data_IF_386034783238
#
_entry.id   IF_386034783238
#
_cell.length_a   1.000
_cell.length_b   1.000
_cell.length_c   1.000
_cell.angle_alpha   90.00
_cell.angle_beta   90.00
_cell.angle_gamma   90.00
#
_symmetry.space_group_name_H-M   'P 1'
#
loop_
_entity.id
_entity.type
_entity.pdbx_description
1 polymer ?
#
# COMPACT_ATOMS: atom_id res chain seq x y z
N UNK A 1 13.60 5.33 17.22
CA UNK A 1 13.76 3.99 18.06
C UNK A 1 12.83 2.95 16.97
N UNK A 2 12.94 1.25 16.74
CA UNK A 2 12.47 0.71 16.31
C UNK A 2 10.87 0.00 16.91
N UNK A 3 10.36 0.05 16.03
CA UNK A 3 8.44 0.07 16.29
C UNK A 3 9.03 -1.43 16.32
N UNK A 4 9.13 -2.59 17.12
CA UNK A 4 8.93 -3.78 16.82
C UNK A 4 7.70 -4.27 16.95
N UNK A 5 6.76 -5.15 15.80
CA UNK A 5 5.57 -5.54 16.33
C UNK A 5 5.27 -6.75 16.86
N UNK A 6 6.40 -7.04 17.65
CA UNK A 6 7.04 -7.90 18.19
C UNK A 6 6.77 -8.39 20.09
N UNK A 7 6.35 -7.48 20.71
CA UNK A 7 6.35 -7.19 21.90
C UNK A 7 5.47 -7.72 22.77
N UNK A 8 4.85 -9.43 22.23
CA UNK A 8 4.42 -10.07 23.08
C UNK A 8 5.01 -11.29 22.23
N UNK A 9 5.60 -12.31 22.82
CA UNK A 9 6.16 -13.73 22.27
C UNK A 9 5.03 -14.70 22.68
N UNK A 10 3.84 -14.94 22.09
CA UNK A 10 3.26 -16.23 21.71
C UNK A 10 3.59 -16.75 20.16
N UNK A 11 3.58 -17.78 19.79
CA UNK A 11 3.67 -18.25 18.21
C UNK A 11 2.58 -17.47 18.00
N UNK A 12 2.44 -16.46 17.18
CA UNK A 12 1.00 -15.92 16.56
C UNK A 12 1.50 -16.60 14.84
N UNK A 13 0.30 -17.45 14.61
CA UNK A 13 0.33 -18.24 13.80
C UNK A 13 -0.23 -16.33 12.90
N UNK A 14 1.00 -16.24 11.75
CA UNK A 14 0.94 -15.02 11.01
C UNK A 14 -0.51 -14.34 10.66
N UNK A 15 -1.49 -13.41 10.61
CA UNK A 15 -2.18 -13.33 10.16
C UNK A 15 -2.32 -13.15 8.61
N UNK A 16 -3.71 -13.28 7.66
CA UNK A 16 -3.60 -12.89 6.44
C UNK A 16 -4.37 -11.94 5.66
N UNK A 17 -4.46 -11.04 5.30
CA UNK A 17 -5.18 -10.45 4.91
C UNK A 17 -5.82 -10.06 3.51
N UNK A 18 -6.15 -9.61 3.02
CA UNK A 18 -6.91 -9.50 1.40
C UNK A 18 -7.33 -8.23 1.55
N UNK A 19 -7.34 -7.75 0.18
CA UNK A 19 -7.66 -6.47 -0.72
C UNK A 19 -8.80 -7.10 -1.70
N UNK A 20 -9.90 -6.34 -2.44
CA UNK A 20 -10.28 -6.84 -3.22
C UNK A 20 -10.76 -5.43 -4.20
N UNK A 21 -9.93 -5.22 -5.47
CA UNK A 21 -10.09 -4.03 -6.23
C UNK A 21 -11.29 -4.46 -6.83
N UNK A 22 -12.85 -3.93 -6.63
CA UNK A 22 -13.53 -4.41 -7.58
C UNK A 22 -13.17 -3.43 -9.03
N UNK A 23 -14.05 -4.39 -10.05
CA UNK A 23 -14.12 -3.31 -11.48
C UNK A 23 -14.49 -2.07 -11.50
N UNK A 24 -13.88 -0.94 -11.55
CA UNK A 24 -14.28 0.10 -11.96
C UNK A 24 -14.35 0.86 -13.42
N UNK A 25 -15.00 2.27 -13.71
CA UNK A 25 -14.99 2.98 -14.53
C UNK A 25 -13.82 2.70 -15.67
N UNK A 26 -12.48 2.05 -15.28
CA UNK A 26 -11.29 2.46 -16.11
C UNK A 26 -10.97 0.75 -16.41
N UNK A 27 -11.73 -0.27 -16.37
CA UNK A 27 -12.02 -1.27 -15.98
C UNK A 27 -11.11 -2.27 -15.38
N UNK A 28 -10.45 -1.71 -14.37
CA UNK A 28 -9.44 -2.07 -13.09
C UNK A 28 -10.40 -3.10 -12.27
N UNK A 29 -9.63 -4.27 -12.22
CA UNK A 29 -10.05 -4.99 -10.53
C UNK A 29 -8.78 -6.13 -10.39
N UNK A 30 -8.89 -6.58 -9.15
CA UNK A 30 -7.79 -7.53 -8.89
C UNK A 30 -8.06 -7.67 -7.20
N UNK A 31 -6.94 -8.66 -7.19
CA UNK A 31 -6.61 -9.01 -5.88
C UNK A 31 -5.05 -8.67 -5.35
N UNK A 32 -5.09 -8.36 -4.06
CA UNK A 32 -3.69 -8.03 -3.03
C UNK A 32 -4.65 -9.06 -2.15
N UNK A 33 -3.01 -9.82 -1.66
CA UNK A 33 -2.94 -10.82 -0.50
C UNK A 33 -1.96 -10.28 0.30
N UNK A 34 -2.53 -10.05 1.39
CA UNK A 34 -1.52 -9.73 2.19
C UNK A 34 -1.08 -10.61 3.16
N UNK A 35 0.05 -11.44 3.51
CA UNK A 35 0.91 -12.02 4.54
C UNK A 35 2.03 -11.65 5.91
N UNK A 36 1.12 -11.61 7.01
CA UNK A 36 1.60 -11.06 7.96
C UNK A 36 2.90 -12.17 8.75
N UNK A 37 4.38 -11.65 8.75
CA UNK A 37 5.09 -12.16 9.54
C UNK A 37 6.26 -11.62 10.89
N UNK A 38 7.26 -11.89 11.13
CA UNK A 38 7.72 -11.49 12.34
C UNK A 38 8.06 -9.51 12.53
N UNK A 39 8.53 -9.95 10.82
CA UNK A 39 8.90 -8.39 10.65
C UNK A 39 8.61 -7.32 9.96
N UNK A 40 7.28 -7.78 9.28
CA UNK A 40 6.32 -7.08 8.47
C UNK A 40 5.44 -8.00 7.58
N UNK A 41 4.95 -7.36 5.87
CA UNK A 41 4.09 -7.92 5.63
C UNK A 41 4.37 -8.53 4.29
N UNK A 42 4.44 -9.46 3.75
CA UNK A 42 4.47 -9.95 2.57
C UNK A 42 3.18 -9.75 1.50
N UNK A 43 3.23 -8.85 0.61
CA UNK A 43 2.44 -8.51 -0.18
C UNK A 43 2.05 -8.96 -1.39
N UNK A 44 1.17 -9.58 -2.07
CA UNK A 44 1.15 -10.17 -3.21
C UNK A 44 -0.15 -9.74 -3.93
N UNK A 45 0.30 -9.48 -5.26
CA UNK A 45 -0.73 -8.48 -6.50
C UNK A 45 -0.99 -9.33 -7.38
N UNK A 46 -2.19 -9.43 -7.98
CA UNK A 46 -2.52 -9.74 -9.15
C UNK A 46 -3.88 -9.29 -9.75
N UNK A 47 -3.55 -7.65 -10.93
CA UNK A 47 -4.18 -6.79 -11.01
C UNK A 47 -4.52 -6.47 -12.62
N UNK A 48 -5.66 -6.57 -12.97
CA UNK A 48 -5.73 -6.47 -14.48
C UNK A 48 -6.64 -5.16 -14.90
N UNK A 49 -6.34 -4.44 -15.71
CA UNK A 49 -6.95 -3.56 -17.06
C UNK A 49 -5.64 -2.06 -16.93
N UNK A 50 -4.45 -2.17 -16.35
CA UNK A 50 -3.46 -0.93 -15.54
C UNK A 50 -2.84 -1.28 -17.25
N UNK A 51 -2.46 0.31 -17.16
CA UNK A 51 -1.93 0.51 -18.65
C UNK A 51 -0.69 0.08 -18.51
N UNK A 52 0.28 -0.29 -19.07
CA UNK A 52 1.77 -1.09 -19.65
C UNK A 52 2.58 0.64 -18.60
N UNK A 53 3.47 0.07 -18.16
CA UNK A 53 4.48 1.04 -16.99
C UNK A 53 4.49 0.39 -15.46
N UNK A 54 4.90 1.70 -15.23
CA UNK A 54 5.15 1.84 -13.40
C UNK A 54 3.64 2.71 -13.27
N UNK A 55 3.15 2.00 -12.12
CA UNK A 55 2.17 2.44 -11.47
C UNK A 55 2.80 2.99 -9.63
N UNK A 56 2.75 4.51 -9.15
CA UNK A 56 2.37 4.30 -7.72
C UNK A 56 1.62 3.14 -7.02
N UNK A 57 2.05 2.56 -5.88
CA UNK A 57 1.09 1.89 -5.22
C UNK A 57 1.60 1.92 -4.05
N UNK A 58 0.50 2.35 -2.72
CA UNK A 58 0.27 2.79 -1.55
C UNK A 58 -0.81 2.31 -0.68
N UNK A 59 -0.18 2.61 0.36
CA UNK A 59 -1.42 2.34 1.85
C UNK A 59 -1.69 3.71 2.35
N UNK A 60 -2.98 4.25 1.70
CA UNK A 60 -3.50 5.25 1.99
C UNK A 60 -4.18 5.16 3.63
N UNK A 61 -4.40 6.28 4.21
CA UNK A 61 -4.62 6.29 6.07
C UNK A 61 -6.15 6.05 5.97
N UNK A 62 -7.11 5.86 5.28
CA UNK A 62 -8.57 5.53 5.63
C UNK A 62 -9.03 4.33 4.51
N UNK A 63 -9.62 3.46 5.02
CA UNK A 63 -10.43 2.55 4.13
C UNK A 63 -11.68 3.09 4.02
N UNK A 64 -12.24 4.15 3.48
CA UNK A 64 -13.37 4.58 3.70
C UNK A 64 -13.83 4.47 1.93
N UNK A 65 -14.66 4.35 1.27
CA UNK A 65 -15.48 4.30 0.28
C UNK A 65 -16.21 4.78 -0.36
N UNK A 66 -16.66 6.15 0.79
CA UNK A 66 -18.18 6.85 0.89
C UNK A 66 -17.52 7.81 -0.31
N UNK A 67 -16.52 7.71 -0.85
CA UNK A 67 -16.16 8.91 -2.10
C UNK A 67 -14.99 8.31 -3.39
N UNK A 68 -15.46 6.84 -3.40
CA UNK A 68 -14.43 6.00 -3.90
C UNK A 68 -13.16 5.99 -3.22
N UNK A 69 -12.19 6.31 -3.97
CA UNK A 69 -11.04 5.78 -3.76
C UNK A 69 -10.30 7.35 -2.96
N UNK A 70 -11.47 8.45 -3.16
CA UNK A 70 -10.92 9.54 -2.64
C UNK A 70 -11.03 10.14 -1.30
N UNK A 71 -11.98 9.59 -0.98
CA UNK A 71 -12.10 9.25 0.79
C UNK A 71 -11.05 8.66 1.44
N UNK A 72 -9.72 7.88 0.95
CA UNK A 72 -8.66 7.01 2.12
C UNK A 72 -7.54 8.24 2.30
N UNK A 73 -8.22 9.35 2.23
CA UNK A 73 -7.39 10.55 2.47
C UNK A 73 -5.57 10.61 1.77
N UNK A 74 -4.53 10.85 2.59
CA UNK A 74 -2.92 10.85 2.19
C UNK A 74 -2.56 9.47 2.56
N UNK A 75 -1.02 9.08 2.34
CA UNK A 75 -0.62 8.05 2.81
C UNK A 75 -0.33 7.95 3.94
N UNK A 76 -0.55 6.15 4.81
CA UNK A 76 -0.64 6.32 5.98
C UNK A 76 1.10 6.67 6.23
N UNK A 77 0.63 7.77 7.25
CA UNK A 77 1.66 8.17 7.68
C UNK A 77 2.26 8.15 9.33
N UNK A 78 1.84 7.50 9.97
CA UNK A 78 2.19 7.42 11.01
C UNK A 78 3.29 7.89 12.37
N UNK A 79 3.94 8.47 11.41
CA UNK A 79 5.38 9.03 11.67
C UNK A 79 5.80 10.13 11.62
N UNK A 80 4.83 10.85 10.81
CA UNK A 80 5.23 11.90 10.43
C UNK A 80 6.23 12.52 9.46
N UNK A 81 6.72 11.45 8.54
CA UNK A 81 7.71 11.60 7.92
C UNK A 81 7.81 12.06 6.29
N UNK A 82 8.39 12.35 5.59
CA UNK A 82 8.80 12.77 4.52
C UNK A 82 8.50 11.11 3.41
N UNK A 83 7.48 11.38 2.12
CA UNK A 83 7.18 10.85 1.57
C UNK A 83 8.98 9.98 0.69
N UNK A 84 8.71 8.58 0.05
CA UNK A 84 9.97 7.79 -0.19
C UNK A 84 9.36 6.66 -0.91
N UNK A 85 10.68 5.92 -1.13
CA UNK A 85 10.36 4.66 -1.86
C UNK A 85 10.36 3.38 -0.74
N UNK A 86 9.57 2.09 -1.08
CA UNK A 86 9.96 1.00 -0.16
C UNK A 86 11.22 0.66 0.26
N UNK A 87 12.15 0.96 0.28
CA UNK A 87 13.48 0.95 0.51
C UNK A 87 14.34 2.34 1.01
N UNK A 88 13.49 3.28 0.81
CA UNK A 88 13.88 4.38 1.51
C UNK A 88 14.41 4.57 2.90
N UNK A 89 15.25 4.78 3.80
CA UNK A 89 15.43 5.39 4.91
C UNK A 89 14.25 6.13 5.48
N UNK A 90 13.89 7.11 4.69
CA UNK A 90 12.87 8.12 5.07
C UNK A 90 12.13 8.04 3.99
N UNK A 91 10.89 7.34 4.65
CA UNK A 91 9.72 7.22 3.78
C UNK A 91 7.97 7.23 4.44
N UNK A 92 6.79 7.45 3.93
CA UNK A 92 5.44 6.54 5.19
C UNK A 92 5.57 5.22 4.98
N UNK A 93 5.12 5.33 6.27
CA UNK A 93 4.61 3.49 6.49
C UNK A 93 4.13 2.85 5.37
N UNK A 94 2.81 3.58 5.03
CA UNK A 94 2.13 3.23 3.49
C UNK A 94 3.17 2.85 2.31
N UNK A 95 4.29 3.59 1.78
CA UNK A 95 4.66 3.61 0.64
C UNK A 95 5.49 2.78 -0.10
N UNK A 96 5.10 2.18 -0.79
CA UNK A 96 5.47 0.76 -1.50
C UNK A 96 6.02 0.91 -2.66
N UNK A 97 6.67 2.16 -2.99
CA UNK A 97 7.14 2.23 -4.60
C UNK A 97 6.05 1.85 -5.65
N UNK A 98 6.90 1.43 -6.57
CA UNK A 98 5.86 0.66 -7.79
C UNK A 98 5.26 -0.28 -7.88
N UNK A 99 4.27 -0.44 -8.71
CA UNK A 99 4.07 -1.74 -9.04
C UNK A 99 4.36 -1.65 -11.11
N UNK A 100 4.68 -2.62 -11.66
CA UNK A 100 4.86 -2.32 -12.84
C UNK A 100 3.57 -3.71 -13.97
N UNK A 101 3.28 -2.69 -14.95
CA UNK A 101 2.07 -3.18 -15.49
C UNK A 101 2.75 -3.44 -17.16
N UNK A 102 2.19 -5.32 -17.36
CA UNK A 102 3.18 -5.36 -18.77
C UNK A 102 1.70 -6.16 -19.10
N UNK A 103 1.25 -5.79 -20.69
CA UNK A 103 -0.03 -6.09 -20.89
C UNK A 103 -1.04 -6.11 -20.20
N UNK A 104 -1.10 -4.93 -19.76
CA UNK A 104 -2.64 -4.80 -18.80
C UNK A 104 -2.74 -5.37 -17.79
N UNK A 105 -1.18 -6.11 -17.32
CA UNK A 105 -1.36 -7.34 -16.07
C UNK A 105 -0.32 -6.96 -15.14
N UNK A 106 -0.36 -6.10 -14.03
CA UNK A 106 0.43 -6.54 -13.17
C UNK A 106 0.22 -7.23 -11.83
N UNK A 107 1.26 -8.23 -11.67
CA UNK A 107 1.49 -9.27 -10.84
C UNK A 107 2.63 -9.85 -10.68
N UNK A 108 3.18 -9.48 -9.49
CA UNK A 108 4.12 -9.62 -8.47
C UNK A 108 3.92 -9.83 -6.56
N UNK A 109 4.67 -9.60 -6.29
CA UNK A 109 4.67 -9.42 -4.51
C UNK A 109 6.14 -8.46 -4.70
N UNK A 110 5.77 -7.89 -3.15
CA UNK A 110 7.07 -6.98 -2.33
C UNK A 110 6.38 -7.47 -0.65
N UNK A 111 7.73 -6.81 0.10
CA UNK A 111 7.83 -6.97 1.15
C UNK A 111 8.21 -6.03 1.65
N UNK A 112 7.04 -5.51 2.80
CA UNK A 112 7.16 -3.91 3.07
C UNK A 112 7.20 -4.31 5.00
N UNK A 113 8.34 -3.46 5.48
CA UNK A 113 8.89 -3.84 6.99
C UNK A 113 7.82 -2.81 7.51
N UNK A 114 7.99 -3.19 8.88
CA UNK A 114 7.66 -2.22 10.28
C UNK A 114 5.86 -1.68 10.26
N UNK A 115 5.19 -2.32 9.23
CA UNK A 115 4.33 -2.51 9.06
C UNK A 115 3.21 -3.50 9.59
N UNK A 116 1.71 -4.13 9.90
CA UNK A 116 0.92 -5.46 10.41
C UNK A 116 -0.06 -5.25 10.06
N UNK A 117 -0.60 -6.63 10.18
CA UNK A 117 -2.44 -6.50 10.13
C UNK A 117 -2.71 -6.23 12.22
N UNK A 118 -1.81 -7.15 12.75
CA UNK A 118 -2.34 -6.69 14.53
C UNK A 118 -3.03 -5.61 14.85
N UNK A 119 -4.34 -5.43 14.98
CA UNK A 119 -5.28 -4.03 15.58
C UNK A 119 -4.57 -3.37 17.11
N UNK A 120 -4.64 -2.38 17.05
CA UNK A 120 -4.21 -1.32 18.19
C UNK A 120 -3.10 -0.67 18.09
N UNK A 121 -2.08 -1.67 16.83
CA UNK A 121 -0.80 -1.66 16.60
C UNK A 121 -1.03 0.10 16.02
N UNK A 122 -0.12 0.99 16.16
CA UNK A 122 0.64 2.44 15.58
C UNK A 122 0.34 2.10 13.59
N UNK A 123 1.42 1.07 13.79
CA UNK A 123 1.68 0.45 12.31
C UNK A 123 0.77 -0.55 11.64
N UNK A 124 -0.60 -0.94 12.27
CA UNK A 124 -1.57 -1.46 11.61
C UNK A 124 -2.14 -0.85 10.29
N UNK A 125 -2.19 -1.55 9.82
CA UNK A 125 -2.85 -1.49 8.35
C UNK A 125 -4.02 -2.31 7.85
N UNK A 126 -4.34 -2.67 8.93
CA UNK A 126 -6.13 -3.67 8.68
C UNK A 126 -7.28 -2.66 8.64
N UNK A 127 -8.26 -2.32 7.86
CA UNK A 127 -9.37 -1.06 7.66
C UNK A 127 -8.35 0.20 7.04
N UNK A 128 -7.57 0.26 6.76
CA UNK A 128 -7.04 1.25 5.44
C UNK A 128 -7.03 0.43 4.15
N UNK A 129 -6.52 1.23 3.22
CA UNK A 129 -6.78 0.95 1.52
C UNK A 129 -5.64 1.14 0.79
N UNK A 130 -5.49 -0.04 0.08
CA UNK A 130 -4.23 0.11 -0.71
C UNK A 130 -4.86 1.18 -2.23
N UNK A 131 -4.00 1.52 -2.24
CA UNK A 131 -4.10 3.07 -3.64
C UNK A 131 -3.25 2.79 -4.67
N UNK A 132 -3.54 2.42 -6.24
CA UNK A 132 -2.80 2.68 -7.19
C UNK A 132 -3.07 3.74 -8.15
N UNK A 133 -1.70 4.24 -8.62
CA UNK A 133 -2.30 5.52 -8.82
C UNK A 133 -1.89 5.39 -10.56
N UNK A 134 -2.09 6.42 -10.94
CA UNK A 134 -1.85 6.56 -12.93
C UNK A 134 -0.27 6.53 -13.00
N UNK A 135 0.61 7.18 -12.19
CA UNK A 135 1.39 7.23 -12.99
C UNK A 135 2.75 6.53 -11.98
N UNK A 136 4.20 6.87 -12.27
CA UNK A 136 5.09 6.49 -12.16
C UNK A 136 5.21 7.21 -10.38
N UNK A 137 5.72 6.94 -9.03
CA UNK A 137 5.92 7.07 -7.58
C UNK A 137 7.82 7.41 -8.20
N UNK A 138 7.47 8.96 -8.23
CA UNK A 138 8.92 8.99 -7.97
C UNK A 138 10.03 8.88 -6.78
N UNK A 139 9.40 8.27 -6.10
CA UNK A 139 10.54 7.56 -5.09
C UNK A 139 10.79 8.86 -4.13
N UNK A 140 9.81 10.08 -4.34
CA UNK A 140 10.55 11.28 -3.13
C UNK A 140 11.69 11.93 -3.73
N UNK A 141 12.12 11.86 -5.07
CA UNK A 141 13.12 12.19 -5.78
C UNK A 141 13.11 12.86 -6.96
N UNK A 142 11.96 13.74 -7.45
CA UNK A 142 11.32 14.72 -8.17
C UNK A 142 11.65 16.21 -7.98
N UNK A 143 12.32 16.53 -6.53
CA UNK A 143 12.81 17.48 -6.67
C UNK A 143 12.04 18.79 -6.01
N UNK A 144 10.43 18.36 -5.95
CA UNK A 144 9.59 19.53 -5.85
C UNK A 144 8.85 18.99 -3.99
N UNK A 145 8.33 20.27 -3.60
CA UNK A 145 7.34 19.20 -2.91
C UNK A 145 6.16 18.71 -2.67
N UNK A 146 5.76 18.15 -3.84
CA UNK A 146 4.54 16.95 -3.79
C UNK A 146 5.25 15.97 -4.08
N UNK A 147 6.67 15.68 -4.75
CA UNK A 147 7.44 14.97 -4.73
C UNK A 147 7.66 14.12 -3.14
N UNK A 148 7.80 15.35 -2.31
CA UNK A 148 7.95 14.65 -1.11
C UNK A 148 6.83 14.60 -0.18
N UNK A 149 5.98 14.73 -1.11
CA UNK A 149 4.34 14.16 -0.07
C UNK A 149 3.79 12.85 -0.86
N UNK A 150 3.77 12.50 -1.99
CA UNK A 150 2.76 11.61 -3.16
C UNK A 150 3.80 11.28 -3.97
N UNK A 151 4.94 11.65 -4.20
CA UNK A 151 5.71 10.99 -5.53
C UNK A 151 5.59 11.16 -6.70
N UNK A 152 4.42 12.06 -6.90
CA UNK A 152 4.09 12.65 -8.22
C UNK A 152 3.61 11.76 -8.70
N UNK A 153 2.70 10.77 -8.21
CA UNK A 153 2.27 9.88 -8.74
C UNK A 153 0.43 9.96 -9.46
N UNK A 154 0.25 10.79 -9.24
CA UNK A 154 -1.28 11.22 -9.79
C UNK A 154 -2.31 10.91 -9.70
N UNK A 155 -3.20 10.53 -10.30
CA UNK A 155 -4.51 10.55 -9.86
C UNK A 155 -4.59 8.63 -9.01
N UNK A 156 -5.33 8.59 -8.06
CA UNK A 156 -6.51 7.49 -7.87
C UNK A 156 -6.78 6.58 -8.59
N UNK A 157 -6.49 5.18 -9.53
CA UNK A 157 -7.09 4.84 -10.53
C UNK A 157 -7.80 3.40 -9.66
N UNK A 158 -7.28 2.77 -9.27
CA UNK A 158 -7.61 1.85 -8.14
C UNK A 158 -8.00 1.59 -6.66
N UNK A 159 -8.61 1.21 -5.68
CA UNK A 159 -8.44 0.87 -4.57
C UNK A 159 -9.37 -0.40 -3.93
N UNK A 160 -8.53 -0.25 -2.72
CA UNK A 160 -9.18 -1.38 -2.20
C UNK A 160 -9.07 -1.74 -0.54
N UNK A 161 -10.04 -1.98 0.33
CA UNK A 161 -10.03 -1.96 1.90
C UNK A 161 -8.86 -3.24 2.50
N UNK A 162 -8.19 -3.09 2.96
CA UNK A 162 -7.40 -4.30 3.84
C UNK A 162 -8.08 -4.84 4.94
N UNK A 163 -9.01 -5.84 4.84
CA UNK A 163 -9.57 -6.76 5.69
C UNK A 163 -8.65 -8.00 6.06
N UNK A 164 -9.22 -8.61 7.14
CA UNK A 164 -8.97 -10.25 7.19
C UNK A 164 -9.10 -11.59 6.14
N UNK A 165 -8.05 -11.87 6.28
CA UNK A 165 -8.74 -12.93 5.00
C UNK A 165 -9.07 -14.53 6.10
N UNK A 166 -9.91 -15.22 5.91
CA UNK A 166 -10.63 -16.39 6.51
C UNK A 166 -9.20 -17.52 5.97
#
# INVERSE_FOLDING_TARGET
MKYNCNKTQKKRQGKNGIAILAKNEHNIEGKILVKENTVGLKIEYNITGLSDGLHGFHIHEYGDLSDGCKSACSHFNPFNKKHGGLHSKERHAGDLGNIESKNKIAKGSLFAKDICLTKNMKTSVLGRMFIIHDKEDDLGKGGDEESLKTGNAGMRLACGVIGIKK
#
